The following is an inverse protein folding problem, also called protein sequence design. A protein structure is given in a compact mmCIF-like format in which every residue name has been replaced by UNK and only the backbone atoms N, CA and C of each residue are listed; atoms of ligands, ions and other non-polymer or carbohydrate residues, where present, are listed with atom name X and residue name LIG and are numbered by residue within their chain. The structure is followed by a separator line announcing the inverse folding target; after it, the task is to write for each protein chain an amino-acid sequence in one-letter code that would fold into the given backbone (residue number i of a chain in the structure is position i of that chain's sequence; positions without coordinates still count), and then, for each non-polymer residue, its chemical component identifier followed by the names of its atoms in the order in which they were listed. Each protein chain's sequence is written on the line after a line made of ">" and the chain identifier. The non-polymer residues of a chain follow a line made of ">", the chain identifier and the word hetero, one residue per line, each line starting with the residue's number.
data_IF_446428105619
#
_entry.id   IF_446428105619
#
_cell.length_a   1.000
_cell.length_b   1.000
_cell.length_c   1.000
_cell.angle_alpha   90.00
_cell.angle_beta   90.00
_cell.angle_gamma   90.00
#
_symmetry.space_group_name_H-M   'P 1'
#
loop_
_entity.id
_entity.type
_entity.pdbx_description
1 polymer ?
#
# COMPACT_ATOMS: atom_id res chain seq x y z
N UNK A 1 -18.31 -22.34 7.07
CA UNK A 1 -17.44 -21.44 8.36
C UNK A 1 -16.31 -20.84 7.41
N UNK A 2 -16.29 -19.51 7.57
CA UNK A 2 -15.63 -18.45 6.68
C UNK A 2 -13.69 -18.90 7.22
N UNK A 3 -13.37 -19.41 6.07
CA UNK A 3 -11.91 -19.67 6.27
C UNK A 3 -11.04 -17.95 6.51
N UNK A 4 -10.01 -18.27 7.60
CA UNK A 4 -9.60 -16.86 7.95
C UNK A 4 -8.56 -16.89 7.09
N UNK A 5 -8.17 -16.11 6.52
CA UNK A 5 -7.65 -15.55 5.34
C UNK A 5 -5.80 -15.58 6.12
N UNK A 6 -5.97 -15.23 7.32
CA UNK A 6 -4.74 -15.09 8.64
C UNK A 6 -4.18 -16.29 8.98
N UNK A 7 -5.47 -17.62 8.77
CA UNK A 7 -4.18 -18.56 9.34
C UNK A 7 -3.52 -19.12 8.69
N UNK A 8 -2.50 -19.55 9.39
CA UNK A 8 -0.92 -19.80 8.94
C UNK A 8 -1.17 -21.78 8.85
N UNK A 9 -1.54 -21.84 7.26
CA UNK A 9 -1.67 -23.28 7.06
C UNK A 9 -0.47 -23.97 6.39
N UNK A 10 -0.33 -25.09 6.75
CA UNK A 10 1.06 -26.07 6.35
C UNK A 10 1.11 -26.00 4.87
N UNK A 11 -0.07 -26.67 4.12
CA UNK A 11 0.01 -25.86 3.03
C UNK A 11 0.56 -24.99 2.13
N UNK A 12 0.10 -23.70 2.60
CA UNK A 12 0.85 -22.80 2.12
C UNK A 12 2.75 -22.36 2.18
N UNK A 13 3.29 -23.11 3.08
CA UNK A 13 4.40 -22.92 3.30
C UNK A 13 5.54 -23.84 2.12
N UNK A 14 6.39 -22.44 1.61
CA UNK A 14 6.96 -22.99 0.55
C UNK A 14 8.04 -23.30 0.77
N UNK A 15 9.37 -23.98 0.34
CA UNK A 15 10.61 -24.49 0.44
C UNK A 15 11.52 -23.25 -0.09
N UNK A 16 12.42 -22.24 0.71
CA UNK A 16 13.61 -21.43 0.58
C UNK A 16 14.22 -21.62 -1.10
N UNK A 17 14.13 -20.58 -2.06
CA UNK A 17 14.29 -20.60 -3.24
C UNK A 17 16.18 -21.37 -3.30
N UNK A 18 17.08 -22.18 -3.67
CA UNK A 18 18.23 -22.66 -3.79
C UNK A 18 19.03 -22.42 -4.62
N UNK A 19 18.38 -21.62 -5.62
CA UNK A 19 19.44 -20.86 -6.47
C UNK A 19 19.03 -19.63 -6.49
N UNK A 20 20.30 -18.23 -6.92
CA UNK A 20 20.17 -16.83 -6.85
C UNK A 20 19.47 -16.92 -8.49
N UNK A 21 19.30 -17.42 -8.85
CA UNK A 21 17.87 -17.58 -9.87
C UNK A 21 16.65 -17.29 -9.36
N UNK A 22 15.94 -18.48 -8.51
CA UNK A 22 14.88 -18.00 -7.79
C UNK A 22 14.60 -17.62 -7.19
N UNK A 23 15.53 -17.28 -6.61
CA UNK A 23 15.32 -15.63 -5.25
C UNK A 23 15.28 -14.40 -6.56
N UNK A 24 16.13 -14.40 -7.02
CA UNK A 24 15.35 -13.06 -8.33
C UNK A 24 13.91 -13.47 -9.09
N UNK A 25 13.43 -14.30 -9.13
CA UNK A 25 11.92 -14.96 -9.37
C UNK A 25 11.11 -14.14 -8.37
N UNK A 26 11.57 -13.80 -6.88
CA UNK A 26 10.25 -13.99 -6.20
C UNK A 26 10.98 -12.58 -5.90
N UNK A 27 11.53 -11.24 -6.44
CA UNK A 27 11.54 -10.32 -5.79
C UNK A 27 10.78 -9.46 -6.52
N UNK A 28 10.14 -9.81 -7.52
CA UNK A 28 8.85 -9.21 -8.30
C UNK A 28 7.95 -8.28 -7.24
N UNK A 29 7.02 -8.83 -6.48
CA UNK A 29 6.16 -8.22 -5.70
C UNK A 29 6.55 -7.67 -4.73
N UNK A 30 8.11 -7.74 -4.37
CA UNK A 30 8.28 -6.31 -3.51
C UNK A 30 9.53 -5.12 -4.24
N UNK A 31 9.45 -5.09 -5.83
CA UNK A 31 10.21 -3.94 -6.64
C UNK A 31 8.52 -3.31 -7.20
N UNK A 32 7.21 -4.05 -7.41
CA UNK A 32 6.11 -3.65 -7.35
C UNK A 32 5.46 -2.43 -6.38
N UNK A 33 5.78 -3.19 -5.37
CA UNK A 33 5.61 -2.60 -3.29
C UNK A 33 6.54 -1.09 -3.66
N UNK A 34 7.85 -1.27 -3.59
CA UNK A 34 8.32 -0.34 -3.63
C UNK A 34 8.03 0.45 -4.70
N UNK A 35 8.44 0.20 -6.00
CA UNK A 35 7.71 1.31 -7.03
C UNK A 35 6.51 1.42 -7.05
N UNK A 36 5.29 1.33 -6.33
CA UNK A 36 3.84 2.05 -6.05
C UNK A 36 4.19 2.86 -4.69
N UNK A 37 5.95 2.56 -3.87
CA UNK A 37 5.38 3.57 -2.58
C UNK A 37 6.38 5.06 -2.79
N UNK A 38 7.60 4.74 -3.69
CA UNK A 38 7.92 5.87 -4.03
C UNK A 38 6.96 6.81 -5.27
N UNK A 39 6.71 7.93 -4.51
CA UNK A 39 6.30 8.80 -5.94
C UNK A 39 6.78 9.68 -5.99
N UNK A 40 6.16 10.87 -7.45
CA UNK A 40 7.17 11.86 -7.83
C UNK A 40 7.63 13.05 -7.01
N UNK A 41 6.50 13.05 -5.90
CA UNK A 41 6.58 13.90 -4.66
C UNK A 41 7.70 13.58 -3.57
N UNK A 42 8.65 12.50 -3.54
CA UNK A 42 9.05 12.36 -2.64
C UNK A 42 10.92 12.93 -3.63
N UNK A 43 10.71 12.81 -4.63
CA UNK A 43 11.70 13.27 -5.53
C UNK A 43 12.04 14.66 -5.91
N UNK A 44 11.22 15.47 -5.93
CA UNK A 44 10.97 16.38 -5.85
C UNK A 44 11.36 17.36 -4.52
N UNK A 45 11.29 16.81 -3.09
CA UNK A 45 11.16 17.15 -1.65
C UNK A 45 12.97 16.59 -1.23
N UNK A 46 13.19 15.84 -2.03
CA UNK A 46 14.60 15.22 -1.82
C UNK A 46 15.79 16.01 -2.91
N UNK A 47 15.35 16.58 -3.39
CA UNK A 47 16.01 17.60 -4.40
C UNK A 47 16.20 18.73 -4.29
N UNK A 48 14.68 19.42 -3.62
CA UNK A 48 14.90 20.52 -3.07
C UNK A 48 15.65 20.65 -1.55
N UNK A 49 15.38 19.57 -1.17
CA UNK A 49 15.98 19.52 0.10
C UNK A 49 17.80 19.39 -0.04
N UNK A 50 18.69 18.53 -0.93
CA UNK A 50 19.63 19.17 -1.43
C UNK A 50 20.20 20.09 -2.02
N UNK A 51 19.59 20.71 -2.81
CA UNK A 51 19.64 22.17 -3.04
C UNK A 51 19.42 23.19 -1.87
N UNK A 52 18.77 23.01 -1.15
CA UNK A 52 19.12 24.00 0.57
C UNK A 52 20.00 23.46 1.15
N UNK A 53 20.31 22.48 1.58
CA UNK A 53 21.38 21.91 2.80
C UNK A 53 22.74 20.76 1.61
N UNK A 54 22.98 21.28 0.52
CA UNK A 54 23.81 20.80 -0.28
C UNK A 54 23.96 19.11 -0.10
N UNK A 55 25.32 18.77 0.00
CA UNK A 55 25.62 17.15 0.43
C UNK A 55 25.57 17.13 1.14
N UNK A 56 25.22 17.50 2.83
CA UNK A 56 25.65 17.50 4.11
C UNK A 56 24.40 16.48 4.54
N UNK A 57 23.82 16.55 3.85
CA UNK A 57 22.30 15.67 4.39
C UNK A 57 21.98 14.21 3.63
N UNK A 58 23.20 13.88 2.75
CA UNK A 58 23.63 12.58 1.96
C UNK A 58 23.54 11.76 2.60
N UNK A 59 24.65 11.62 3.53
CA UNK A 59 24.81 10.16 4.78
C UNK A 59 23.51 10.45 5.50
N UNK A 60 22.10 10.91 5.90
CA UNK A 60 21.34 10.92 6.62
C UNK A 60 20.21 9.78 5.92
N UNK A 61 20.56 10.78 4.46
CA UNK A 61 19.27 10.35 3.04
C UNK A 61 19.92 8.32 3.25
N UNK A 62 21.41 7.78 3.35
CA UNK A 62 21.74 6.68 2.83
C UNK A 62 21.25 6.01 3.74
N UNK A 63 21.50 6.25 5.67
CA UNK A 63 21.51 5.84 6.44
C UNK A 63 19.79 5.11 6.73
N UNK A 64 18.89 6.21 6.07
CA UNK A 64 17.35 5.51 6.30
C UNK A 64 16.98 4.71 4.95
N UNK A 65 17.75 5.09 3.65
CA UNK A 65 17.70 4.09 3.16
C UNK A 65 18.08 2.79 3.31
N UNK A 66 19.63 2.58 4.25
CA UNK A 66 19.90 1.08 4.35
C UNK A 66 19.07 0.79 5.64
N UNK A 67 18.53 1.51 6.20
CA UNK A 67 17.43 0.74 7.52
C UNK A 67 16.53 0.46 7.24
N UNK A 68 15.59 1.19 6.15
CA UNK A 68 14.44 1.27 6.06
C UNK A 68 13.99 -0.37 5.54
N UNK A 69 14.47 -0.74 4.36
CA UNK A 69 14.04 -2.22 4.12
C UNK A 69 14.36 -3.25 5.07
N UNK A 70 15.33 -2.94 6.17
CA UNK A 70 15.89 -3.96 7.24
C UNK A 70 14.77 -4.11 7.78
N UNK A 71 14.19 -3.03 8.45
CA UNK A 71 12.70 -2.61 9.54
C UNK A 71 11.94 -3.01 8.72
N UNK A 72 11.62 -3.49 7.64
CA UNK A 72 10.34 -3.99 6.78
C UNK A 72 10.29 -5.06 6.46
N UNK A 73 11.49 -5.44 6.51
CA UNK A 73 12.21 -6.77 5.97
C UNK A 73 11.42 -7.53 7.95
N UNK A 74 11.77 -7.45 8.56
CA UNK A 74 11.56 -7.75 10.43
C UNK A 74 10.26 -7.47 10.78
N UNK A 75 9.78 -6.48 9.93
CA UNK A 75 8.18 -6.64 10.43
C UNK A 75 7.45 -7.18 9.68
N UNK A 76 7.81 -7.76 8.44
CA UNK A 76 7.18 -8.74 6.86
C UNK A 76 7.13 -10.18 8.41
N UNK A 77 8.46 -10.67 8.40
CA UNK A 77 9.10 -11.52 9.04
C UNK A 77 8.39 -11.99 10.30
N UNK A 78 7.77 -10.54 11.18
CA UNK A 78 7.10 -10.78 12.28
C UNK A 78 5.80 -11.01 11.84
N UNK A 79 4.92 -10.23 11.52
CA UNK A 79 3.85 -10.68 10.30
C UNK A 79 3.35 -11.46 10.55
N UNK A 80 4.25 -12.60 9.65
CA UNK A 80 4.09 -13.97 8.57
C UNK A 80 4.33 -15.15 9.80
N UNK A 81 4.84 -14.76 10.45
CA UNK A 81 5.66 -15.94 11.99
C UNK A 81 4.51 -15.97 12.98
N UNK A 82 3.70 -14.53 13.13
CA UNK A 82 2.56 -14.62 14.42
C UNK A 82 1.39 -14.86 13.78
N UNK A 83 1.13 -14.66 12.57
CA UNK A 83 0.05 -14.57 12.19
C UNK A 83 -0.94 -13.47 12.64
N UNK A 84 -0.86 -12.33 12.83
CA UNK A 84 -1.35 -11.04 13.38
C UNK A 84 -0.78 -10.72 12.31
N UNK A 85 -2.31 -9.30 12.04
CA UNK A 85 -2.02 -8.25 11.88
C UNK A 85 -0.82 -7.33 12.28
N UNK A 86 0.00 -6.36 11.29
CA UNK A 86 0.76 -5.32 11.47
C UNK A 86 0.43 -4.27 13.01
N UNK A 87 -1.06 -4.21 12.62
CA UNK A 87 -1.77 -3.30 13.48
C UNK A 87 -1.94 -3.81 15.32
N UNK A 88 -2.18 -5.37 15.10
CA UNK A 88 -2.59 -6.45 16.10
C UNK A 88 -1.68 -6.89 16.95
N UNK A 89 -0.23 -6.53 15.94
CA UNK A 89 1.15 -6.39 16.74
C UNK A 89 1.81 -5.16 17.48
N UNK A 90 1.17 -4.19 16.82
CA UNK A 90 1.68 -2.90 17.52
C UNK A 90 0.65 -2.90 18.25
N UNK A 91 -0.36 -3.45 18.60
CA UNK A 91 -1.35 -3.12 19.86
C UNK A 91 -0.72 -3.52 20.94
N UNK A 92 -0.12 -4.81 20.80
CA UNK A 92 0.20 -5.33 22.35
C UNK A 92 1.85 -4.82 22.65
N UNK A 93 2.69 -3.75 22.05
CA UNK A 93 3.53 -3.58 22.44
C UNK A 93 3.42 -2.40 23.77
N UNK A 94 4.27 -2.66 25.01
CA UNK A 94 3.55 -2.00 26.07
C UNK A 94 3.92 -0.92 25.98
N UNK A 95 2.93 0.15 26.13
CA UNK A 95 3.25 1.52 25.99
C UNK A 95 1.85 2.20 26.51
N UNK A 96 1.75 3.53 26.54
CA UNK A 96 1.18 4.15 27.67
C UNK A 96 -0.73 3.95 27.07
N UNK A 97 -1.34 3.49 26.90
CA UNK A 97 -2.70 3.13 26.49
C UNK A 97 -3.74 4.08 27.17
N UNK A 98 -3.67 5.40 25.68
CA UNK A 98 -5.49 6.04 25.89
C UNK A 98 -6.39 5.28 25.32
N UNK A 99 -6.87 4.82 26.02
CA UNK A 99 -7.81 3.83 25.52
C UNK A 99 -7.43 2.83 24.33
N UNK A 100 -6.45 3.09 23.42
CA UNK A 100 -6.53 2.11 22.62
C UNK A 100 -4.85 2.82 22.74
N UNK A 101 -3.72 1.41 21.62
CA UNK A 101 -1.99 2.00 22.41
C UNK A 101 -1.80 3.42 21.74
N UNK A 102 -1.14 3.55 21.92
CA UNK A 102 -0.39 5.38 21.36
C UNK A 102 0.38 5.13 19.88
N UNK A 103 0.94 3.78 19.64
CA UNK A 103 1.39 3.51 18.15
C UNK A 103 0.04 3.03 17.36
N UNK A 104 -0.73 2.81 17.77
CA UNK A 104 -2.14 2.54 16.82
C UNK A 104 -2.32 3.95 16.39
N UNK A 105 -2.57 5.09 17.64
CA UNK A 105 -2.81 6.83 17.41
C UNK A 105 -1.44 7.27 16.29
N UNK A 106 -0.39 6.89 16.50
CA UNK A 106 0.09 7.17 16.08
C UNK A 106 0.44 7.04 13.97
N UNK A 107 -0.42 5.48 13.90
CA UNK A 107 -0.24 4.87 12.53
C UNK A 107 -1.62 5.74 11.93
N UNK A 108 -2.95 5.88 12.59
CA UNK A 108 -3.93 6.73 12.56
C UNK A 108 -3.28 8.44 11.95
N UNK A 109 -2.70 8.93 12.39
CA UNK A 109 -2.48 10.38 12.29
C UNK A 109 -1.76 9.74 11.28
N UNK A 110 -0.49 9.30 10.71
CA UNK A 110 0.17 8.94 9.50
C UNK A 110 -0.71 8.53 8.39
N UNK A 111 -1.74 8.04 8.49
CA UNK A 111 -2.97 7.10 7.87
C UNK A 111 -3.61 9.25 7.15
N UNK A 112 -4.02 9.70 7.87
CA UNK A 112 -4.46 11.16 8.10
C UNK A 112 -3.85 12.06 6.64
N UNK A 113 -2.12 12.06 7.70
CA UNK A 113 -1.50 12.98 7.24
C UNK A 113 -1.13 12.25 5.44
N UNK A 114 -0.75 11.26 5.14
CA UNK A 114 -0.82 10.27 3.56
C UNK A 114 -1.89 10.86 2.66
N UNK A 115 -3.11 10.94 3.78
CA UNK A 115 -4.29 11.76 2.79
C UNK A 115 -4.26 12.73 2.69
N UNK A 116 -3.97 13.90 3.63
CA UNK A 116 -3.58 15.56 2.68
C UNK A 116 -2.47 15.18 2.07
N UNK A 117 -1.48 14.39 2.01
CA UNK A 117 -0.24 14.53 0.99
C UNK A 117 -0.96 14.21 -0.20
N UNK A 118 -1.98 13.19 -0.56
CA UNK A 118 -2.38 12.70 -1.56
C UNK A 118 -3.57 14.05 -2.33
N UNK A 119 -4.01 14.92 -1.56
CA UNK A 119 -4.88 15.96 -1.81
C UNK A 119 -3.89 17.33 -2.26
N UNK A 120 -2.96 17.37 -1.60
CA UNK A 120 -1.96 18.46 -1.99
C UNK A 120 -1.61 17.72 -3.43
N UNK A 121 -1.30 16.84 -3.51
CA UNK A 121 -0.62 16.07 -4.82
C UNK A 121 -2.19 16.66 -5.91
N UNK A 122 -3.49 16.22 -5.99
CA UNK A 122 -4.34 16.59 -6.89
C UNK A 122 -4.66 18.54 -7.10
N UNK A 123 -4.10 19.12 -5.93
CA UNK A 123 -4.31 20.83 -5.76
C UNK A 123 -3.20 21.10 -6.64
N UNK A 124 -1.80 20.50 -6.36
CA UNK A 124 -0.55 20.81 -7.36
C UNK A 124 -1.09 20.46 -8.85
N UNK A 125 -1.41 19.41 -9.40
CA UNK A 125 -2.11 19.09 -10.54
C UNK A 125 -3.05 19.85 -11.76
N UNK A 126 -4.28 20.22 -10.43
CA UNK A 126 -5.01 21.07 -10.99
C UNK A 126 -4.74 22.42 -11.17
N UNK A 127 -3.66 22.79 -10.30
CA UNK A 127 -3.47 24.35 -10.65
C UNK A 127 -2.55 24.41 -11.94
N UNK A 128 -1.63 23.19 -11.80
CA UNK A 128 -0.67 23.54 -13.29
C UNK A 128 -1.94 23.55 -14.61
N UNK A 129 -3.11 22.47 -14.74
CA UNK A 129 -3.47 22.26 -15.68
C UNK A 129 -4.40 23.89 -16.24
N UNK A 130 -4.82 24.48 -14.50
CA UNK A 130 -5.51 25.75 -15.17
C UNK A 130 -4.73 26.99 -15.71
N UNK A 131 -3.16 26.40 -15.70
CA UNK A 131 -2.13 27.83 -15.97
C UNK A 131 -2.09 27.25 -17.78
N UNK A 132 -2.55 26.02 -17.92
CA UNK A 132 -2.49 25.54 -19.15
C UNK A 132 -4.01 25.84 -20.20
N UNK A 133 -5.04 25.51 -19.34
CA UNK A 133 -6.10 25.86 -19.38
C UNK A 133 -6.79 26.69 -18.68
N UNK A 134 -6.60 28.07 -18.80
CA UNK A 134 -7.26 28.77 -17.66
C UNK A 134 -8.62 29.13 -18.20
N UNK A 135 -9.44 28.59 -18.77
CA UNK A 135 -11.30 28.34 -19.12
C UNK A 135 -11.63 27.39 -18.13
N UNK A 136 -11.29 26.76 -17.22
CA UNK A 136 -11.65 25.29 -16.44
C UNK A 136 -10.75 26.14 -14.95
N UNK A 137 -11.64 25.96 -14.03
CA UNK A 137 -11.07 26.42 -12.73
C UNK A 137 -10.74 25.43 -12.11
N UNK A 138 -9.87 25.43 -10.90
CA UNK A 138 -9.11 24.62 -10.35
C UNK A 138 -9.62 23.50 -9.93
N UNK A 139 -11.23 23.76 -9.19
CA UNK A 139 -11.96 22.86 -8.75
C UNK A 139 -13.01 21.84 -9.64
N UNK A 140 -13.03 22.24 -11.25
CA UNK A 140 -13.41 21.38 -11.74
C UNK A 140 -12.22 20.27 -12.36
N UNK A 141 -11.10 20.81 -12.51
CA UNK A 141 -9.86 20.04 -12.60
C UNK A 141 -9.69 19.06 -11.56
N UNK A 142 -9.48 19.68 -10.27
CA UNK A 142 -9.40 18.74 -9.32
C UNK A 142 -10.71 17.54 -8.78
N UNK A 143 -11.96 18.00 -9.67
CA UNK A 143 -13.08 17.40 -9.34
C UNK A 143 -12.79 15.89 -10.79
N UNK A 144 -12.57 16.07 -11.97
CA UNK A 144 -11.97 15.65 -13.23
C UNK A 144 -11.00 14.50 -12.68
N UNK A 145 -9.76 14.35 -11.66
CA UNK A 145 -8.94 13.69 -11.57
C UNK A 145 -9.32 12.73 -10.76
N UNK A 146 -10.12 13.52 -9.07
CA UNK A 146 -10.87 12.86 -8.29
C UNK A 146 -11.74 11.20 -9.28
N UNK A 147 -12.59 11.88 -9.82
CA UNK A 147 -13.62 11.01 -10.68
C UNK A 147 -12.66 10.05 -11.67
N UNK A 148 -11.48 9.95 -12.23
CA UNK A 148 -10.88 9.38 -13.02
C UNK A 148 -9.91 8.69 -11.90
N UNK A 149 -9.28 8.68 -10.76
CA UNK A 149 -8.84 7.44 -9.91
C UNK A 149 -10.04 7.11 -9.16
N UNK A 150 -11.02 7.36 -8.96
CA UNK A 150 -12.64 6.66 -8.73
C UNK A 150 -12.61 5.68 -9.49
N UNK A 151 -12.79 6.09 -10.70
CA UNK A 151 -13.06 4.95 -12.07
C UNK A 151 -11.91 3.92 -12.22
N UNK A 152 -11.04 4.50 -11.89
CA UNK A 152 -9.86 3.59 -12.25
C UNK A 152 -9.85 2.35 -10.80
N UNK A 153 -9.98 2.94 -9.59
CA UNK A 153 -9.80 2.01 -8.71
C UNK A 153 -10.97 0.98 -8.51
N UNK A 154 -12.28 1.60 -9.38
CA UNK A 154 -13.52 0.74 -9.56
C UNK A 154 -13.35 -0.11 -10.84
N UNK A 155 -12.50 0.12 -11.92
CA UNK A 155 -12.54 -0.74 -12.93
C UNK A 155 -11.54 -2.21 -12.43
N UNK A 156 -10.95 -2.59 -12.05
CA UNK A 156 -10.46 -3.93 -11.92
C UNK A 156 -11.79 -4.76 -10.67
N UNK A 157 -12.67 -4.16 -9.97
CA UNK A 157 -13.94 -4.95 -9.52
C UNK A 157 -14.94 -4.45 -10.11
N UNK A 158 -15.24 -3.94 -11.19
CA UNK A 158 -16.00 -3.90 -12.13
C UNK A 158 -15.93 -5.27 -13.25
N UNK A 159 -14.89 -5.49 -13.71
CA UNK A 159 -13.87 -6.94 -14.05
C UNK A 159 -13.90 -8.00 -12.91
N UNK A 160 -13.39 -7.89 -12.26
CA UNK A 160 -14.29 -9.36 -11.17
C UNK A 160 -15.25 -9.86 -11.14
N UNK A 161 -16.06 -8.81 -11.19
CA UNK A 161 -18.02 -8.74 -11.11
C UNK A 161 -18.22 -9.41 -12.33
N UNK A 162 -18.03 -9.53 -13.70
CA UNK A 162 -18.33 -9.73 -14.87
C UNK A 162 -17.62 -11.32 -15.39
N UNK A 163 -16.62 -11.77 -14.48
CA UNK A 163 -16.10 -13.12 -15.07
C UNK A 163 -17.25 -14.40 -14.60
N UNK A 164 -17.98 -15.21 -15.55
CA UNK A 164 -18.74 -16.39 -15.19
C UNK A 164 -17.12 -17.21 -15.00
N UNK A 165 -17.25 -17.63 -13.74
CA UNK A 165 -16.20 -18.87 -13.00
C UNK A 165 -16.70 -20.12 -14.02
N UNK A 166 -15.85 -20.62 -14.47
CA UNK A 166 -15.97 -21.70 -15.46
C UNK A 166 -15.74 -22.87 -14.86
N UNK A 167 -16.02 -23.96 -15.03
CA UNK A 167 -15.79 -25.29 -14.28
C UNK A 167 -14.05 -26.04 -14.60
N UNK A 168 -13.30 -25.40 -15.40
CA UNK A 168 -12.38 -25.80 -16.12
C UNK A 168 -11.03 -25.25 -15.64
N UNK A 169 -11.36 -24.53 -14.15
CA UNK A 169 -10.31 -23.15 -14.15
C UNK A 169 -8.99 -23.96 -13.13
N UNK A 170 -7.80 -23.74 -13.13
CA UNK A 170 -7.06 -24.23 -12.22
C UNK A 170 -7.20 -23.97 -10.72
N UNK A 171 -7.10 -24.91 -9.20
CA UNK A 171 -7.66 -24.55 -8.33
C UNK A 171 -7.20 -23.90 -7.16
N UNK A 172 -6.08 -23.09 -7.78
CA UNK A 172 -5.63 -21.43 -7.41
C UNK A 172 -6.91 -20.28 -8.11
N UNK A 173 -7.20 -19.79 -9.00
CA UNK A 173 -8.01 -19.13 -9.44
C UNK A 173 -9.50 -19.40 -9.24
N UNK A 174 -9.92 -20.41 -8.47
CA UNK A 174 -11.52 -21.18 -8.33
C UNK A 174 -11.28 -20.48 -6.95
N UNK A 175 -10.45 -20.02 -5.65
CA UNK A 175 -10.31 -19.63 -4.70
C UNK A 175 -10.58 -17.91 -4.43
N UNK A 176 -9.65 -17.19 -5.56
CA UNK A 176 -10.08 -15.80 -6.26
C UNK A 176 -11.60 -15.78 -6.39
N UNK A 177 -11.85 -15.99 -7.34
CA UNK A 177 -13.40 -16.00 -7.55
C UNK A 177 -14.17 -15.88 -6.46
N UNK A 178 -13.81 -17.43 -5.26
CA UNK A 178 -14.85 -17.22 -4.14
C UNK A 178 -14.73 -15.71 -2.87
N UNK A 179 -13.32 -14.93 -2.76
CA UNK A 179 -13.36 -14.34 -2.21
C UNK A 179 -13.40 -12.90 -2.49
N UNK A 180 -14.04 -12.69 -3.76
CA UNK A 180 -14.88 -11.63 -4.88
C UNK A 180 -15.83 -11.26 -4.34
N UNK A 181 -16.53 -12.37 -3.54
CA UNK A 181 -18.30 -12.42 -4.14
C UNK A 181 -18.45 -11.44 -3.40
N UNK A 182 -19.57 -9.89 -3.66
CA UNK A 182 -20.15 -8.50 -2.57
C UNK A 182 -21.09 -8.95 -1.95
N UNK A 183 -21.11 -10.60 -1.25
CA UNK A 183 -22.28 -10.82 -0.17
C UNK A 183 -22.16 -11.23 1.27
N UNK A 184 -20.57 -10.99 1.41
CA UNK A 184 -20.35 -11.42 2.67
C UNK A 184 -20.15 -10.11 3.97
N UNK A 185 -20.22 -8.97 3.71
CA UNK A 185 -19.78 -8.14 4.85
C UNK A 185 -20.70 -6.84 5.01
N UNK A 186 -22.06 -7.50 4.76
CA UNK A 186 -22.78 -6.51 5.22
C UNK A 186 -24.30 -7.59 5.83
N UNK A 187 -23.80 -8.17 7.21
CA UNK A 187 -25.19 -8.53 7.80
C UNK A 187 -24.75 -8.69 9.21
N UNK A 188 -23.44 -8.53 9.88
CA UNK A 188 -23.39 -8.85 11.25
C UNK A 188 -22.58 -7.53 11.73
N UNK A 189 -23.08 -6.71 12.65
CA UNK A 189 -23.01 -5.63 13.50
C UNK A 189 -22.00 -6.71 14.27
#
# INVERSE_FOLDING_TARGET
>A
ELADPYELRAEDVRDPPRTLREALLRIGPGMILAASIVGSGELIATTTLGAQAGYVALWIILLSCAIKPVVQAEMGRYTIASGETGLEALDRVPGPRLKVNWLVWAWAIMVLLTLLQVGAMYGGVSQVMNLLVPAVPVAAWTLVFLAATSASSAWPWSRSASSPCSPSWPRWRSRACRSTSPGATWSRA
#
